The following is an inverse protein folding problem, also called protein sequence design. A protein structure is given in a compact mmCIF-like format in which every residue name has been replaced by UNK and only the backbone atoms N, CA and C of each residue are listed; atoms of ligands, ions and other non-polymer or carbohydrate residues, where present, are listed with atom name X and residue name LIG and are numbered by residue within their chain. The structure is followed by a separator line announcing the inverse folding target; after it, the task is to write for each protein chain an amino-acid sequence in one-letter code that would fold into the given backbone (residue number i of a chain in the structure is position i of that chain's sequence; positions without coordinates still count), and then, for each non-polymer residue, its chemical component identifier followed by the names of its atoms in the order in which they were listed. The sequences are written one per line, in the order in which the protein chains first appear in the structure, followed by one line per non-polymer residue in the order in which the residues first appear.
data_IF_174282352536
#
_entry.id   IF_174282352536
#
_cell.length_a   1.000
_cell.length_b   1.000
_cell.length_c   1.000
_cell.angle_alpha   90.00
_cell.angle_beta   90.00
_cell.angle_gamma   90.00
#
_symmetry.space_group_name_H-M   'P 1'
#
loop_
_entity.id
_entity.type
_entity.pdbx_description
1 polymer ?
#
# COMPACT_ATOMS: atom_id res chain seq x y z
N UNK A 1 -35.47 -23.19 83.46
CA UNK A 1 -36.07 -22.02 84.20
C UNK A 1 -36.63 -21.06 83.32
N UNK A 2 -38.46 -22.10 83.59
CA UNK A 2 -39.05 -21.01 82.86
C UNK A 2 -39.37 -19.66 83.48
N UNK A 3 -39.82 -18.53 83.09
CA UNK A 3 -41.45 -17.73 83.54
C UNK A 3 -40.83 -15.96 82.95
N UNK A 4 -41.90 -16.24 81.77
CA UNK A 4 -43.10 -15.55 82.04
C UNK A 4 -44.31 -15.02 81.13
N UNK A 5 -45.09 -15.12 80.24
CA UNK A 5 -46.08 -14.85 78.99
C UNK A 5 -46.97 -13.71 80.09
N UNK A 6 -47.39 -13.31 79.15
CA UNK A 6 -48.77 -11.75 79.25
C UNK A 6 -49.78 -12.16 77.78
N UNK A 7 -50.12 -12.93 77.27
CA UNK A 7 -51.07 -12.90 76.26
C UNK A 7 -52.16 -12.14 76.81
N UNK A 8 -52.85 -11.20 75.96
CA UNK A 8 -54.60 -11.58 75.26
C UNK A 8 -55.08 -10.79 74.24
N UNK A 9 -55.05 -10.99 73.60
CA UNK A 9 -56.05 -11.60 72.67
C UNK A 9 -57.65 -10.67 72.59
N UNK A 10 -58.08 -10.33 71.34
CA UNK A 10 -59.72 -11.05 71.15
C UNK A 10 -59.93 -9.72 70.15
N UNK A 11 -59.77 -10.54 69.11
CA UNK A 11 -60.84 -10.87 67.79
C UNK A 11 -61.87 -9.48 66.84
N UNK A 12 -62.94 -9.37 66.34
CA UNK A 12 -63.18 -10.77 65.14
C UNK A 12 -63.70 -9.94 64.33
N UNK A 13 -63.39 -10.44 62.62
CA UNK A 13 -64.71 -11.08 61.87
C UNK A 13 -64.34 -11.20 60.44
N UNK A 14 -64.31 -11.27 59.10
CA UNK A 14 -64.89 -12.00 58.18
C UNK A 14 -65.39 -11.39 57.21
N UNK A 15 -64.81 -11.97 55.75
CA UNK A 15 -65.11 -12.00 54.67
C UNK A 15 -66.13 -11.00 54.38
N UNK A 16 -66.36 -10.43 52.81
CA UNK A 16 -67.18 -11.08 51.86
C UNK A 16 -66.62 -10.19 49.89
N UNK A 17 -66.68 -11.09 49.31
CA UNK A 17 -66.82 -10.88 47.72
C UNK A 17 -67.74 -10.01 47.22
N UNK A 18 -67.04 -9.40 45.68
CA UNK A 18 -68.21 -8.99 44.94
C UNK A 18 -67.55 -7.89 44.53
N UNK A 19 -66.76 -8.16 43.05
CA UNK A 19 -67.25 -7.91 41.63
C UNK A 19 -68.23 -6.31 41.62
N UNK A 20 -67.60 -5.35 40.87
CA UNK A 20 -68.40 -4.92 39.38
C UNK A 20 -67.61 -3.53 39.14
N UNK A 21 -67.38 -3.38 37.41
CA UNK A 21 -66.78 -2.31 36.94
C UNK A 21 -67.30 -0.78 37.42
N UNK A 22 -66.57 0.34 37.10
CA UNK A 22 -66.87 1.30 37.49
C UNK A 22 -66.00 2.43 37.49
N UNK A 23 -65.13 2.88 35.83
CA UNK A 23 -64.38 3.95 35.33
C UNK A 23 -63.81 5.23 36.38
N UNK A 24 -62.99 5.59 36.18
CA UNK A 24 -61.99 7.33 36.74
C UNK A 24 -61.92 7.16 37.89
N UNK A 25 -60.66 7.64 37.62
CA UNK A 25 -59.73 8.55 37.80
C UNK A 25 -58.50 8.49 38.63
N UNK A 26 -57.12 8.58 38.40
CA UNK A 26 -56.37 8.47 39.33
C UNK A 26 -55.05 7.68 39.58
N UNK A 27 -54.38 7.04 38.27
CA UNK A 27 -53.23 6.27 38.23
C UNK A 27 -52.27 7.34 37.91
N UNK A 28 -51.30 8.12 38.96
CA UNK A 28 -50.06 8.48 39.27
C UNK A 28 -49.22 7.10 38.27
N UNK A 29 -48.78 7.04 36.68
CA UNK A 29 -48.24 5.86 36.38
C UNK A 29 -46.94 6.39 36.76
N UNK A 30 -46.35 5.98 37.34
CA UNK A 30 -44.43 5.65 37.71
C UNK A 30 -44.11 5.35 35.93
N UNK A 31 -44.20 6.25 35.39
CA UNK A 31 -42.75 5.80 33.99
C UNK A 31 -41.81 6.36 34.51
N UNK A 32 -41.29 5.09 35.13
CA UNK A 32 -39.91 5.30 34.46
C UNK A 32 -39.56 4.66 33.23
N UNK A 33 -39.61 6.28 32.50
CA UNK A 33 -38.88 5.92 31.21
C UNK A 33 -37.60 5.47 31.64
N UNK A 34 -36.93 4.49 31.49
CA UNK A 34 -35.19 3.98 31.20
C UNK A 34 -34.79 5.11 30.02
N UNK A 35 -34.23 6.01 30.22
CA UNK A 35 -33.56 6.87 29.41
C UNK A 35 -32.67 5.65 28.78
N UNK A 36 -33.30 5.06 27.80
CA UNK A 36 -32.50 4.67 26.35
C UNK A 36 -31.44 5.53 26.05
N UNK A 37 -30.34 5.05 26.89
CA UNK A 37 -29.17 5.88 26.10
C UNK A 37 -28.95 6.09 24.96
N UNK A 38 -28.87 7.35 24.67
CA UNK A 38 -29.67 7.53 22.72
C UNK A 38 -28.08 6.95 21.81
N UNK A 39 -28.35 5.99 21.44
CA UNK A 39 -27.08 5.10 20.76
C UNK A 39 -25.81 5.85 20.39
N UNK A 40 -24.73 5.86 21.39
CA UNK A 40 -23.76 7.26 21.27
C UNK A 40 -23.51 6.21 19.57
N UNK A 41 -22.97 7.68 18.68
CA UNK A 41 -22.82 6.70 17.33
C UNK A 41 -21.20 6.12 17.57
N UNK A 42 -20.84 5.98 16.40
CA UNK A 42 -19.85 5.10 16.18
C UNK A 42 -18.63 5.50 14.79
N UNK A 43 -17.50 5.51 15.13
CA UNK A 43 -16.91 5.37 14.16
C UNK A 43 -16.18 3.98 13.91
N UNK A 44 -16.30 3.14 12.52
CA UNK A 44 -15.68 1.92 12.55
C UNK A 44 -15.09 2.26 11.43
N UNK A 45 -13.67 2.18 11.40
CA UNK A 45 -12.56 1.85 10.24
C UNK A 45 -11.70 0.72 10.36
N UNK A 46 -11.41 -0.03 9.25
CA UNK A 46 -10.30 -0.82 9.22
C UNK A 46 -8.49 -0.58 9.38
N UNK A 47 -7.81 -0.97 10.11
CA UNK A 47 -6.38 -0.60 9.80
C UNK A 47 -6.25 -0.49 8.15
N UNK A 48 -5.76 0.31 8.22
CA UNK A 48 -5.05 0.76 6.23
C UNK A 48 -3.67 0.25 6.11
N UNK A 49 -3.65 0.80 4.52
CA UNK A 49 -2.30 0.83 4.31
C UNK A 49 -2.35 2.09 2.96
N UNK A 50 -0.85 2.26 3.24
CA UNK A 50 -0.51 3.96 2.41
C UNK A 50 -1.24 3.86 0.96
N UNK A 51 -2.12 4.94 0.71
CA UNK A 51 -2.09 4.46 -1.17
C UNK A 51 -3.56 3.89 -1.30
N UNK A 52 -4.09 2.73 -0.27
CA UNK A 52 -5.26 2.01 -0.58
C UNK A 52 -6.25 2.33 -0.10
N UNK A 53 -7.23 2.78 -0.96
CA UNK A 53 -9.02 3.38 -0.26
C UNK A 53 -9.28 1.93 0.45
N UNK A 54 -9.91 2.82 1.58
CA UNK A 54 -10.27 1.95 2.53
C UNK A 54 -11.85 2.83 2.64
N UNK A 55 -13.18 2.01 3.56
CA UNK A 55 -14.20 2.68 3.93
C UNK A 55 -14.16 2.74 4.95
N UNK A 56 -14.64 4.15 5.52
CA UNK A 56 -15.14 4.44 6.98
C UNK A 56 -16.77 4.13 6.98
N UNK A 57 -16.93 3.78 8.25
CA UNK A 57 -18.50 3.55 8.67
C UNK A 57 -18.72 4.56 9.56
N UNK A 58 -19.95 5.40 9.69
CA UNK A 58 -20.21 6.10 10.61
C UNK A 58 -21.53 5.64 10.90
N UNK A 59 -21.64 5.69 12.04
CA UNK A 59 -23.19 5.23 12.88
C UNK A 59 -23.98 6.64 13.45
N UNK A 60 -24.28 7.54 13.01
CA UNK A 60 -24.78 9.20 13.58
C UNK A 60 -26.70 8.39 13.65
N UNK A 61 -27.30 9.30 14.62
CA UNK A 61 -28.93 9.39 14.70
C UNK A 61 -29.22 10.66 14.55
N UNK A 62 -30.30 10.57 13.89
CA UNK A 62 -31.03 12.19 13.73
C UNK A 62 -30.30 12.96 12.55
N UNK A 63 -29.72 12.62 11.67
CA UNK A 63 -29.52 12.88 10.64
C UNK A 63 -29.20 12.35 9.34
N UNK A 64 -30.53 11.33 9.44
CA UNK A 64 -30.55 11.20 8.12
C UNK A 64 -30.80 11.91 7.02
N UNK A 65 -30.28 11.58 5.70
CA UNK A 65 -30.24 12.45 4.29
C UNK A 65 -29.31 13.67 4.73
N UNK A 66 -28.73 13.85 5.44
CA UNK A 66 -27.28 15.03 5.93
C UNK A 66 -26.35 14.15 5.85
N UNK A 67 -25.48 15.54 5.08
CA UNK A 67 -23.61 14.96 4.90
C UNK A 67 -23.23 15.22 6.07
N UNK A 68 -22.45 14.39 6.75
CA UNK A 68 -21.68 14.84 7.95
C UNK A 68 -19.97 15.01 7.31
N UNK A 69 -19.27 15.49 8.06
CA UNK A 69 -17.93 15.66 7.83
C UNK A 69 -17.09 15.10 9.13
N UNK A 70 -16.44 14.42 8.50
CA UNK A 70 -15.30 13.37 9.32
C UNK A 70 -13.63 13.94 9.01
N UNK A 71 -13.13 14.36 10.31
CA UNK A 71 -11.47 14.91 10.38
C UNK A 71 -10.67 13.87 10.71
N UNK A 72 -9.49 13.68 9.85
CA UNK A 72 -8.70 12.38 9.97
C UNK A 72 -7.19 13.35 9.83
N UNK A 73 -6.39 12.70 10.88
CA UNK A 73 -5.41 13.41 11.38
C UNK A 73 -4.19 12.15 11.59
N UNK A 74 -2.86 12.38 11.23
CA UNK A 74 -1.73 11.54 11.69
C UNK A 74 -0.21 12.80 11.75
N UNK A 75 0.09 13.04 12.63
CA UNK A 75 1.15 14.57 12.91
C UNK A 75 0.54 15.41 12.33
N UNK A 76 1.36 15.90 11.46
CA UNK A 76 1.05 17.15 10.43
C UNK A 76 0.41 16.89 9.70
N UNK A 77 -0.29 16.09 9.23
CA UNK A 77 -1.32 15.35 7.73
C UNK A 77 -2.17 15.35 8.74
N UNK A 78 -3.18 16.38 8.26
CA UNK A 78 -4.61 16.29 8.07
C UNK A 78 -5.76 16.75 7.14
N UNK A 79 -6.50 15.82 6.76
CA UNK A 79 -7.68 16.20 5.98
C UNK A 79 -8.83 15.78 6.38
N UNK A 80 -10.17 16.11 5.63
CA UNK A 80 -11.38 16.73 5.96
C UNK A 80 -12.16 15.45 5.07
N UNK A 81 -12.64 14.41 4.86
CA UNK A 81 -13.90 13.32 3.79
C UNK A 81 -15.19 14.02 4.33
N UNK A 82 -16.13 13.80 3.61
CA UNK A 82 -17.70 13.88 3.84
C UNK A 82 -18.65 12.63 3.22
N UNK A 83 -19.54 12.03 4.28
CA UNK A 83 -20.35 11.18 4.20
C UNK A 83 -21.53 11.69 4.20
N UNK A 84 -22.68 11.49 3.04
CA UNK A 84 -23.76 11.16 3.65
C UNK A 84 -24.61 10.16 3.99
N UNK A 85 -25.57 10.89 5.06
CA UNK A 85 -26.38 9.41 6.19
C UNK A 85 -27.44 8.61 5.30
N UNK A 86 -27.53 7.62 5.61
CA UNK A 86 -28.47 6.99 5.00
C UNK A 86 -29.51 6.70 5.72
N UNK A 87 -30.76 6.62 5.33
CA UNK A 87 -32.17 6.63 6.01
C UNK A 87 -32.20 5.51 7.26
N UNK A 88 -31.37 4.34 6.99
CA UNK A 88 -30.52 3.75 8.45
C UNK A 88 -30.08 4.55 9.77
N UNK A 89 -29.51 4.88 9.32
CA UNK A 89 -28.26 6.45 9.71
C UNK A 89 -27.30 5.72 10.19
N UNK A 90 -26.86 5.00 8.96
CA UNK A 90 -25.06 4.85 8.56
C UNK A 90 -24.90 5.70 7.47
N UNK A 91 -23.55 6.14 8.05
CA UNK A 91 -22.79 6.98 6.46
C UNK A 91 -21.87 6.45 6.21
N UNK A 92 -21.14 6.11 5.06
CA UNK A 92 -19.94 5.34 4.45
C UNK A 92 -18.93 6.73 3.67
N UNK A 93 -18.00 6.68 4.17
CA UNK A 93 -17.37 7.52 3.90
C UNK A 93 -15.61 6.40 2.58
N UNK A 94 -15.34 7.31 1.52
CA UNK A 94 -14.10 6.38 1.15
C UNK A 94 -12.57 7.20 1.27
N UNK A 95 -11.90 6.69 2.19
CA UNK A 95 -10.79 7.52 2.13
C UNK A 95 -9.04 6.62 1.61
N UNK A 96 -8.44 7.24 1.11
CA UNK A 96 -7.22 6.82 0.78
C UNK A 96 -6.12 7.51 1.60
N UNK A 97 -5.60 6.89 2.61
CA UNK A 97 -4.36 7.32 3.51
C UNK A 97 -3.22 7.52 2.93
N UNK A 98 -2.35 8.68 3.33
CA UNK A 98 -1.33 9.34 2.41
C UNK A 98 0.04 8.95 3.54
N UNK A 99 -0.27 8.65 4.50
CA UNK A 99 1.05 8.76 5.70
C UNK A 99 0.88 7.31 6.22
N UNK A 100 1.82 6.69 6.50
CA UNK A 100 1.90 5.44 7.34
C UNK A 100 1.69 6.11 9.15
N UNK A 101 1.69 5.13 10.01
CA UNK A 101 1.37 5.58 11.18
C UNK A 101 -0.09 5.48 11.82
N UNK A 102 -0.55 5.98 13.14
CA UNK A 102 -1.80 5.88 13.63
C UNK A 102 -2.27 7.77 13.39
N UNK A 103 -3.95 7.13 12.96
CA UNK A 103 -4.66 7.79 12.16
C UNK A 103 -5.59 8.18 13.36
N UNK A 104 -6.25 8.99 13.91
CA UNK A 104 -6.70 9.72 14.38
C UNK A 104 -8.27 10.30 13.70
N UNK A 105 -9.51 9.39 13.36
CA UNK A 105 -10.72 9.70 13.17
C UNK A 105 -11.55 10.52 13.77
N UNK A 106 -12.43 11.52 13.83
CA UNK A 106 -13.06 12.52 14.46
C UNK A 106 -14.43 12.74 13.71
N UNK A 107 -15.24 12.59 14.71
CA UNK A 107 -16.77 13.15 13.59
C UNK A 107 -16.80 14.71 13.65
N UNK A 108 -16.92 15.47 12.84
CA UNK A 108 -16.95 16.64 13.46
C UNK A 108 -18.69 17.39 13.07
N UNK A 109 -18.50 18.20 13.48
CA UNK A 109 -19.68 19.63 13.16
C UNK A 109 -21.45 18.42 13.58
N UNK A 110 -22.08 18.71 13.09
CA UNK A 110 -23.46 17.86 13.40
C UNK A 110 -23.43 16.54 14.00
N UNK A 111 -22.00 16.13 13.44
CA UNK A 111 -21.69 14.43 14.02
C UNK A 111 -21.03 13.91 14.95
N UNK A 112 -21.13 14.89 15.34
CA UNK A 112 -20.17 14.88 17.49
C UNK A 112 -20.38 13.90 17.97
N UNK A 113 -21.48 13.43 17.98
CA UNK A 113 -21.89 12.05 18.71
C UNK A 113 -21.88 11.08 18.31
N UNK A 114 -20.86 10.57 17.41
CA UNK A 114 -20.29 9.57 16.35
C UNK A 114 -18.92 9.63 17.50
N UNK A 115 -18.46 10.66 17.97
CA UNK A 115 -16.89 10.57 18.76
C UNK A 115 -15.80 10.10 17.95
N UNK A 116 -14.85 9.32 18.22
CA UNK A 116 -13.27 9.67 17.53
C UNK A 116 -12.90 7.61 17.81
N UNK A 117 -12.12 7.49 17.30
CA UNK A 117 -11.31 6.04 16.74
C UNK A 117 -10.25 6.53 16.37
N UNK A 118 -9.33 5.31 16.85
CA UNK A 118 -7.86 5.39 16.08
C UNK A 118 -7.64 3.81 15.11
N UNK A 119 -7.03 4.35 14.33
CA UNK A 119 -6.64 2.82 13.66
C UNK A 119 -5.23 3.20 13.21
N UNK A 120 -4.91 2.20 12.23
CA UNK A 120 -3.01 1.80 12.41
C UNK A 120 -2.79 1.90 10.81
N UNK A 121 -2.45 2.77 10.32
CA UNK A 121 -2.14 2.40 8.39
C UNK A 121 -0.24 2.60 8.26
N UNK A 122 -0.41 1.19 7.32
CA UNK A 122 1.07 0.04 7.66
C UNK A 122 1.45 0.92 6.47
N UNK A 123 2.99 1.10 6.07
CA UNK A 123 3.86 0.99 4.99
C UNK A 123 3.31 0.08 3.81
N UNK A 124 3.56 0.76 2.40
CA UNK A 124 3.07 -0.32 1.60
C UNK A 124 4.77 -1.02 1.43
N UNK A 125 4.32 -1.86 1.19
CA UNK A 125 5.40 -2.82 0.95
C UNK A 125 6.06 -2.80 -0.55
N UNK A 126 7.39 -2.99 -0.82
CA UNK A 126 8.44 -2.63 -2.33
C UNK A 126 8.60 -3.87 -2.81
N UNK A 127 9.25 -4.30 -3.68
CA UNK A 127 10.44 -5.01 -4.20
C UNK A 127 11.01 -3.93 -5.26
N UNK A 128 12.69 -4.04 -5.15
CA UNK A 128 13.41 -3.59 -6.07
C UNK A 128 13.72 -4.45 -7.33
N UNK A 129 13.59 -3.91 -8.71
CA UNK A 129 14.02 -4.98 -9.62
C UNK A 129 15.64 -4.27 -10.13
N UNK A 130 16.79 -4.95 -10.17
CA UNK A 130 17.83 -3.94 -11.04
C UNK A 130 17.88 -4.52 -12.48
N UNK A 131 17.84 -3.77 -13.27
CA UNK A 131 18.06 -3.99 -14.58
C UNK A 131 19.52 -3.74 -15.18
N UNK A 132 19.84 -5.18 -15.01
CA UNK A 132 21.97 -4.24 -15.32
C UNK A 132 21.74 -5.29 -16.39
N UNK A 133 23.09 -4.77 -17.21
CA UNK A 133 24.12 -4.77 -18.33
C UNK A 133 24.79 -5.96 -18.31
N UNK A 134 24.30 -7.44 -19.18
CA UNK A 134 24.87 -8.66 -19.53
C UNK A 134 26.64 -7.87 -19.07
N UNK A 135 26.80 -7.16 -20.31
CA UNK A 135 28.47 -6.84 -20.70
C UNK A 135 28.24 -5.30 -20.51
N UNK A 136 29.52 -4.79 -19.83
CA UNK A 136 29.37 -3.80 -19.34
C UNK A 136 31.33 -2.92 -20.16
N UNK A 137 31.42 -1.44 -20.73
CA UNK A 137 32.52 -1.20 -20.94
C UNK A 137 33.06 -0.76 -19.46
N UNK A 138 34.58 -1.19 -19.27
CA UNK A 138 35.59 -0.87 -18.71
C UNK A 138 36.00 0.48 -18.31
N UNK A 139 35.86 1.40 -18.14
CA UNK A 139 36.17 2.71 -18.00
C UNK A 139 35.40 4.03 -18.34
N UNK A 140 34.44 3.22 -18.86
CA UNK A 140 33.23 4.10 -19.14
C UNK A 140 31.99 4.39 -18.26
N UNK A 141 31.42 4.85 -18.39
CA UNK A 141 30.02 5.12 -17.40
C UNK A 141 28.91 4.26 -18.17
N UNK A 142 28.92 3.15 -17.44
CA UNK A 142 27.41 2.24 -18.09
C UNK A 142 26.35 2.72 -17.48
N UNK A 143 24.90 3.36 -17.47
CA UNK A 143 24.07 3.69 -16.88
C UNK A 143 22.82 2.57 -16.69
N UNK A 144 22.78 2.12 -15.56
CA UNK A 144 22.05 0.68 -15.59
C UNK A 144 20.77 1.50 -15.02
N UNK A 145 20.29 0.59 -15.00
CA UNK A 145 18.21 0.64 -14.68
C UNK A 145 17.93 0.49 -13.41
N UNK A 146 17.48 0.60 -12.17
CA UNK A 146 16.64 0.36 -11.16
C UNK A 146 15.33 0.77 -11.74
N UNK A 147 14.82 -0.04 -10.64
CA UNK A 147 12.93 -0.17 -10.86
C UNK A 147 12.36 -0.49 -9.67
N UNK A 148 11.85 0.40 -8.79
CA UNK A 148 11.04 0.43 -7.34
C UNK A 148 9.67 0.02 -7.54
N UNK A 149 9.04 -1.57 -7.18
CA UNK A 149 7.68 -1.39 -7.47
C UNK A 149 6.58 -1.88 -5.83
N UNK A 150 5.61 -0.69 -6.10
CA UNK A 150 4.51 -1.12 -4.57
C UNK A 150 3.79 -1.38 -5.49
N UNK A 151 3.02 -2.94 -5.32
CA UNK A 151 2.56 -3.60 -6.06
C UNK A 151 0.94 -3.79 -5.73
N UNK A 152 0.92 -2.79 -4.61
CA UNK A 152 -0.25 -2.56 -3.85
C UNK A 152 -0.42 -0.97 -3.67
N UNK A 153 -1.70 -0.27 -3.97
CA UNK A 153 -1.53 1.40 -3.81
C UNK A 153 -1.57 1.87 -4.83
N UNK A 154 -1.92 3.47 -4.49
CA UNK A 154 -2.32 4.28 -5.62
C UNK A 154 -0.74 5.70 -5.56
N UNK A 155 0.65 5.08 -4.81
CA UNK A 155 1.31 6.15 -4.57
C UNK A 155 2.81 5.19 -5.04
N UNK A 156 3.20 6.20 -6.07
CA UNK A 156 4.46 6.20 -6.78
C UNK A 156 5.72 5.88 -5.37
N UNK A 157 6.70 4.97 -5.38
CA UNK A 157 7.55 4.51 -4.39
C UNK A 157 8.20 6.37 -4.20
N UNK A 158 8.90 7.03 -3.58
CA UNK A 158 9.98 8.29 -3.52
C UNK A 158 11.15 7.82 -2.41
N UNK A 159 12.26 8.59 -2.93
CA UNK A 159 13.34 8.71 -2.21
C UNK A 159 14.61 8.05 -3.34
N UNK A 160 15.74 7.19 -2.71
CA UNK A 160 16.66 6.59 -3.51
C UNK A 160 16.79 5.26 -3.72
N UNK A 161 18.17 5.11 -4.78
CA UNK A 161 18.42 3.97 -4.38
C UNK A 161 19.43 3.59 -4.34
N UNK A 162 20.08 2.75 -3.70
CA UNK A 162 21.65 2.83 -3.21
C UNK A 162 21.81 1.63 -4.55
N UNK A 163 23.36 1.12 -5.28
CA UNK A 163 23.62 0.62 -5.83
C UNK A 163 24.95 -0.12 -5.28
N UNK A 164 25.37 -1.57 -4.94
CA UNK A 164 26.39 -1.62 -4.29
C UNK A 164 27.21 -3.17 -4.93
N UNK A 165 28.41 -3.38 -4.62
CA UNK A 165 28.58 -4.94 -5.03
C UNK A 165 28.20 -5.67 -3.81
N UNK A 166 27.84 -7.09 -4.55
CA UNK A 166 27.30 -8.27 -3.45
C UNK A 166 28.14 -8.02 -2.02
N UNK A 167 29.42 -7.74 -2.10
CA UNK A 167 30.54 -7.38 -0.46
C UNK A 167 30.12 -5.96 -0.06
N UNK A 168 29.37 -5.40 -0.56
CA UNK A 168 28.29 -3.54 0.45
C UNK A 168 29.21 -3.00 -0.09
N UNK A 169 29.92 -2.77 -0.72
CA UNK A 169 30.83 -1.59 -1.97
C UNK A 169 29.94 -1.09 -2.43
N UNK A 170 30.29 0.35 -2.02
CA UNK A 170 29.11 1.22 -2.75
C UNK A 170 29.39 1.73 -4.24
N UNK A 171 28.49 1.69 -5.26
CA UNK A 171 28.81 2.16 -6.32
C UNK A 171 28.60 3.44 -6.63
N UNK A 172 27.03 3.73 -6.18
CA UNK A 172 26.44 5.04 -6.57
C UNK A 172 24.93 5.16 -5.95
N UNK A 173 24.27 5.94 -5.33
CA UNK A 173 23.10 6.49 -4.98
C UNK A 173 22.60 7.40 -5.70
N UNK A 174 21.36 7.17 -6.16
CA UNK A 174 20.48 7.97 -7.23
C UNK A 174 19.23 7.92 -6.62
N UNK A 175 18.44 9.33 -6.62
CA UNK A 175 17.60 9.25 -6.49
C UNK A 175 16.16 9.12 -7.69
N UNK A 176 15.15 8.25 -7.07
CA UNK A 176 14.27 7.95 -8.19
C UNK A 176 13.76 9.44 -8.71
N UNK A 177 14.15 9.29 -10.58
CA UNK A 177 13.74 10.34 -11.03
C UNK A 177 12.64 10.32 -12.51
N UNK A 178 11.94 8.92 -12.50
CA UNK A 178 10.98 8.40 -13.03
C UNK A 178 9.94 7.89 -12.37
N UNK A 179 8.43 8.27 -12.67
CA UNK A 179 7.24 7.42 -12.40
C UNK A 179 6.59 6.38 -13.80
N UNK A 180 6.16 5.35 -13.56
CA UNK A 180 5.33 4.65 -14.91
C UNK A 180 4.24 4.00 -14.20
N UNK A 181 2.95 4.97 -14.34
CA UNK A 181 1.78 4.76 -13.66
C UNK A 181 2.33 5.22 -12.36
N UNK A 182 1.18 4.47 -11.49
CA UNK A 182 1.29 5.35 -10.11
C UNK A 182 1.70 3.89 -8.75
N UNK A 183 2.57 2.70 -9.20
CA UNK A 183 2.98 1.32 -8.61
C UNK A 183 4.34 1.55 -8.78
N UNK A 184 4.95 2.46 -10.20
CA UNK A 184 6.52 2.05 -10.05
C UNK A 184 7.14 3.18 -10.45
N UNK A 185 8.20 2.88 -9.81
CA UNK A 185 9.43 3.86 -10.12
C UNK A 185 10.61 4.17 -10.39
N UNK A 186 11.03 4.89 -11.68
CA UNK A 186 12.61 4.12 -12.21
C UNK A 186 13.65 5.39 -11.63
N UNK A 187 14.67 4.47 -11.97
CA UNK A 187 16.29 5.25 -11.76
C UNK A 187 17.06 4.95 -12.38
N UNK A 188 17.94 5.65 -13.28
CA UNK A 188 19.17 5.51 -13.64
C UNK A 188 20.28 5.02 -12.77
N UNK A 189 20.91 4.17 -12.87
CA UNK A 189 22.18 4.18 -11.50
C UNK A 189 23.53 4.02 -13.11
N UNK A 190 24.35 5.03 -12.18
CA UNK A 190 25.55 5.46 -13.44
C UNK A 190 26.43 4.14 -12.56
N UNK A 191 27.18 3.68 -13.46
CA UNK A 191 28.24 2.38 -12.77
C UNK A 191 29.94 2.83 -13.75
N UNK A 192 30.94 3.19 -13.46
CA UNK A 192 32.04 2.74 -14.04
C UNK A 192 33.17 1.56 -13.42
N UNK A 193 33.19 0.67 -14.32
CA UNK A 193 34.11 -0.37 -13.72
C UNK A 193 35.30 -0.25 -14.19
N UNK A 194 35.83 0.02 -12.67
CA UNK A 194 37.53 -0.24 -12.69
C UNK A 194 38.46 -1.30 -13.09
N UNK A 195 37.70 -2.46 -12.97
CA UNK A 195 38.51 -3.81 -13.07
C UNK A 195 37.38 -4.32 -14.16
N UNK A 196 38.04 -5.35 -15.50
CA UNK A 196 37.46 -6.21 -16.16
C UNK A 196 37.04 -7.38 -15.29
N UNK A 197 35.83 -8.02 -15.56
CA UNK A 197 35.81 -9.53 -14.98
C UNK A 197 34.09 -9.33 -14.46
N UNK A 198 33.35 -10.50 -14.16
CA UNK A 198 32.32 -10.43 -13.53
C UNK A 198 32.42 -9.98 -12.04
N UNK A 199 31.40 -8.62 -12.21
CA UNK A 199 31.12 -8.12 -10.58
C UNK A 199 29.68 -8.42 -9.74
N UNK A 200 29.55 -8.92 -9.09
CA UNK A 200 28.32 -9.39 -8.42
C UNK A 200 27.55 -7.76 -7.86
N UNK A 201 26.35 -7.06 -7.99
CA UNK A 201 25.98 -6.05 -7.53
C UNK A 201 24.59 -6.44 -7.13
N UNK A 202 23.96 -5.65 -6.91
CA UNK A 202 22.40 -5.51 -5.82
C UNK A 202 22.16 -3.62 -5.71
N UNK A 203 20.96 -3.91 -5.76
CA UNK A 203 20.22 -2.53 -5.83
C UNK A 203 19.27 -2.79 -4.46
N UNK A 204 19.57 -1.28 -3.61
CA UNK A 204 18.77 -1.37 -2.10
C UNK A 204 17.88 0.02 -2.73
N UNK A 205 16.28 -0.04 -2.10
CA UNK A 205 15.56 1.30 -2.42
C UNK A 205 15.67 1.64 -0.64
N UNK A 206 16.16 2.47 -0.75
CA UNK A 206 15.92 3.62 0.45
C UNK A 206 14.79 4.69 0.13
N UNK A 207 13.42 4.20 0.79
CA UNK A 207 12.32 5.29 1.12
C UNK A 207 12.51 6.68 1.78
N UNK A 208 12.32 7.69 1.15
CA UNK A 208 12.54 9.17 1.68
C UNK A 208 11.66 9.20 3.01
N UNK A 209 10.62 8.35 3.39
CA UNK A 209 9.56 8.66 4.36
C UNK A 209 9.38 7.05 5.08
N UNK A 210 8.45 6.79 5.96
CA UNK A 210 7.74 5.81 6.51
C UNK A 210 6.90 5.37 5.80
N UNK A 211 6.14 5.71 4.02
CA UNK A 211 5.05 5.31 3.64
C UNK A 211 5.52 4.35 3.01
N UNK A 212 6.85 3.69 2.46
CA UNK A 212 7.45 2.46 2.20
C UNK A 212 7.86 2.02 2.80
N UNK A 213 8.17 0.44 2.64
CA UNK A 213 8.84 -0.34 3.62
C UNK A 213 10.40 -0.15 2.07
N UNK A 214 11.56 -0.45 2.70
CA UNK A 214 13.24 -0.96 2.02
C UNK A 214 12.86 -1.85 1.03
N UNK A 215 13.19 -2.55 -0.11
CA UNK A 215 13.55 -3.53 -0.54
C UNK A 215 14.90 -3.50 -0.97
N UNK A 216 15.44 -5.28 -1.65
CA UNK A 216 16.45 -5.25 -2.18
C UNK A 216 16.44 -5.54 -3.39
N UNK A 217 16.69 -6.06 -4.39
CA UNK A 217 17.19 -6.56 -5.97
C UNK A 217 17.48 -7.81 -5.36
N UNK A 218 17.29 -8.73 -6.65
CA UNK A 218 18.30 -10.11 -6.86
C UNK A 218 19.65 -9.54 -6.99
N UNK A 219 20.45 -10.41 -6.99
CA UNK A 219 22.01 -10.36 -7.45
C UNK A 219 22.30 -10.03 -8.90
N UNK A 220 22.67 -9.47 -9.09
CA UNK A 220 23.05 -9.59 -10.82
C UNK A 220 24.46 -9.72 -10.95
N UNK A 221 24.61 -10.37 -12.34
CA UNK A 221 26.26 -10.50 -12.43
C UNK A 221 26.59 -10.07 -13.91
N UNK A 222 27.07 -8.30 -14.04
CA UNK A 222 27.61 -7.61 -15.26
C UNK A 222 29.32 -8.64 -15.57
N UNK A 223 29.65 -8.83 -16.84
CA UNK A 223 30.82 -8.58 -16.62
C UNK A 223 31.37 -7.51 -17.67
N UNK A 224 32.45 -6.38 -16.84
CA UNK A 224 33.21 -5.73 -16.95
C UNK A 224 34.01 -6.45 -18.32
N UNK A 225 34.14 -5.60 -19.24
CA UNK A 225 35.30 -5.67 -20.68
C UNK A 225 36.32 -4.71 -21.36
N UNK A 226 37.34 -4.76 -21.43
CA UNK A 226 38.31 -3.95 -21.87
C UNK A 226 37.76 -3.22 -23.51
N UNK A 227 37.10 -4.59 -24.28
CA UNK A 227 36.66 -4.48 -25.58
C UNK A 227 35.08 -3.29 -25.75
N UNK A 228 34.84 -2.88 -26.82
CA UNK A 228 33.70 -1.79 -27.01
C UNK A 228 32.90 -2.76 -26.95
N UNK A 229 31.65 -2.28 -26.31
CA UNK A 229 30.12 -3.33 -26.23
C UNK A 229 29.12 -2.66 -27.78
N UNK A 230 28.99 -3.27 -28.63
CA UNK A 230 28.42 -2.80 -29.70
C UNK A 230 26.79 -2.51 -29.07
N UNK A 231 26.41 -3.12 -28.05
CA UNK A 231 25.07 -3.66 -27.85
C UNK A 231 24.70 -4.90 -26.56
N UNK A 232 24.61 -4.58 -26.04
CA UNK A 232 24.43 -4.82 -24.48
C UNK A 232 23.05 -5.17 -23.95
N UNK A 233 22.45 -6.73 -23.57
CA UNK A 233 21.16 -6.75 -23.20
C UNK A 233 21.48 -6.40 -21.31
N UNK A 234 19.97 -5.66 -21.30
CA UNK A 234 19.32 -5.32 -19.80
C UNK A 234 18.33 -5.79 -19.37
N UNK A 235 18.74 -6.57 -18.36
CA UNK A 235 17.10 -7.37 -17.68
C UNK A 235 17.30 -7.56 -15.90
N UNK A 236 16.11 -8.12 -15.99
CA UNK A 236 16.15 -8.14 -14.48
C UNK A 236 16.89 -9.70 -14.13
N UNK A 237 17.97 -9.77 -12.92
CA UNK A 237 18.67 -10.83 -12.53
C UNK A 237 17.23 -12.39 -13.02
N UNK A 238 16.34 -12.65 -12.33
CA UNK A 238 15.57 -13.54 -12.26
C UNK A 238 14.27 -13.30 -13.41
N UNK A 239 14.13 -13.85 -14.59
CA UNK A 239 12.79 -14.11 -14.98
C UNK A 239 12.29 -15.40 -15.19
N UNK A 240 10.72 -15.23 -15.06
CA UNK A 240 10.22 -16.14 -14.51
C UNK A 240 8.91 -16.47 -15.70
N UNK A 241 8.74 -17.90 -15.89
CA UNK A 241 7.66 -18.36 -16.86
C UNK A 241 6.38 -18.14 -17.33
N UNK A 242 5.66 -17.64 -17.65
CA UNK A 242 4.23 -16.91 -17.52
C UNK A 242 4.46 -15.63 -17.29
N UNK A 243 5.14 -15.21 -16.85
CA UNK A 243 5.25 -13.99 -16.10
C UNK A 243 5.77 -12.55 -17.13
N UNK A 244 5.26 -11.13 -17.83
CA UNK A 244 5.89 -10.68 -18.37
C UNK A 244 6.89 -9.91 -17.80
N UNK A 245 8.24 -9.74 -18.53
CA UNK A 245 9.46 -9.01 -18.42
C UNK A 245 9.39 -8.24 -19.22
N UNK A 246 10.59 -7.00 -18.71
CA UNK A 246 11.32 -6.23 -19.76
C UNK A 246 12.36 -6.66 -20.39
N UNK A 247 12.91 -7.13 -21.39
CA UNK A 247 14.15 -6.46 -22.07
C UNK A 247 14.72 -5.67 -22.47
N UNK A 248 15.38 -4.99 -22.31
CA UNK A 248 16.47 -3.92 -22.95
C UNK A 248 17.61 -4.17 -23.39
N UNK A 249 18.07 -3.66 -24.89
CA UNK A 249 19.12 -3.69 -25.74
C UNK A 249 19.94 -2.40 -25.41
N UNK A 250 21.38 -2.04 -24.98
CA UNK A 250 21.38 -0.79 -24.79
C UNK A 250 22.99 -0.78 -25.61
N UNK A 251 22.71 0.22 -26.58
CA UNK A 251 24.08 0.66 -27.25
C UNK A 251 25.33 1.03 -26.80
N UNK A 252 26.09 0.72 -27.34
CA UNK A 252 27.70 1.44 -26.48
C UNK A 252 27.60 2.46 -26.63
N UNK A 253 28.87 3.22 -25.99
CA UNK A 253 28.90 4.53 -26.28
C UNK A 253 29.53 5.07 -27.75
N UNK A 254 28.80 5.93 -27.87
CA UNK A 254 28.97 6.27 -29.64
C UNK A 254 28.39 5.30 -30.73
N UNK A 255 27.56 4.55 -30.46
CA UNK A 255 26.87 3.83 -31.47
C UNK A 255 25.72 4.91 -31.95
N UNK A 256 25.80 4.73 -33.06
CA UNK A 256 24.58 5.13 -33.90
C UNK A 256 23.48 4.88 -33.23
N UNK A 257 21.90 5.86 -33.57
CA UNK A 257 20.91 4.54 -33.78
C UNK A 257 20.81 3.98 -35.06
N UNK A 258 19.82 2.88 -34.64
CA UNK A 258 19.42 1.85 -35.47
C UNK A 258 17.85 0.59 -35.07
N UNK A 259 18.67 -0.40 -35.09
CA UNK A 259 17.87 -1.51 -34.70
C UNK A 259 18.34 -2.67 -34.35
N UNK A 260 17.54 -3.37 -33.12
CA UNK A 260 18.04 -4.70 -32.24
C UNK A 260 16.46 -5.12 -32.69
N UNK A 261 16.95 -6.29 -31.94
CA UNK A 261 16.09 -7.58 -32.18
C UNK A 261 16.64 -8.81 -31.00
N UNK A 262 15.99 -9.38 -30.33
CA UNK A 262 15.97 -10.60 -29.61
C UNK A 262 15.69 -11.60 -29.87
N UNK A 263 16.71 -12.94 -29.56
CA UNK A 263 16.16 -13.88 -29.76
C UNK A 263 16.46 -14.72 -28.30
N UNK A 264 15.61 -16.25 -28.22
CA UNK A 264 15.81 -17.26 -27.44
C UNK A 264 16.30 -18.73 -27.63
N UNK A 265 17.44 -19.25 -27.56
CA UNK A 265 17.66 -20.58 -27.83
C UNK A 265 18.15 -20.38 -29.31
N UNK A 266 18.42 -19.21 -30.02
CA UNK A 266 18.49 -19.07 -31.40
C UNK A 266 17.80 -18.47 -32.29
N UNK A 267 16.05 -18.93 -31.58
CA UNK A 267 15.11 -18.30 -32.30
C UNK A 267 14.38 -17.12 -32.15
N UNK A 268 14.30 -16.51 -33.05
CA UNK A 268 13.81 -14.77 -32.85
C UNK A 268 12.57 -14.36 -32.15
N UNK A 269 12.78 -13.74 -30.86
CA UNK A 269 11.40 -13.66 -29.96
C UNK A 269 10.76 -12.33 -30.29
N UNK A 270 11.55 -11.42 -30.98
CA UNK A 270 11.14 -10.30 -31.28
C UNK A 270 11.56 -9.72 -32.60
N UNK A 271 10.46 -8.93 -33.80
CA UNK A 271 11.19 -8.33 -34.48
C UNK A 271 12.24 -6.95 -34.42
N UNK A 272 12.83 -5.93 -35.49
CA UNK A 272 13.40 -5.31 -35.47
C UNK A 272 12.82 -4.03 -34.62
N UNK A 273 13.57 -3.45 -33.47
CA UNK A 273 13.16 -2.82 -32.82
C UNK A 273 13.47 -1.37 -32.71
N UNK A 274 13.31 -0.42 -32.85
CA UNK A 274 14.41 0.79 -32.92
C UNK A 274 14.85 1.40 -31.68
N UNK A 275 16.20 1.73 -32.24
CA UNK A 275 16.49 2.08 -30.33
C UNK A 275 16.54 3.83 -30.12
N UNK A 276 15.95 4.26 -29.08
CA UNK A 276 15.72 5.56 -29.12
C UNK A 276 16.56 5.93 -28.12
N UNK A 277 17.52 7.14 -28.03
CA UNK A 277 18.78 7.98 -27.13
C UNK A 277 19.21 6.11 -26.83
N UNK A 278 20.12 5.26 -27.53
CA UNK A 278 20.64 4.26 -27.77
C UNK A 278 19.84 3.03 -26.88
N UNK A 279 18.57 3.29 -26.83
CA UNK A 279 17.85 1.73 -25.58
C UNK A 279 16.78 1.62 -26.72
N UNK A 280 16.79 0.29 -27.00
CA UNK A 280 15.45 -0.44 -27.19
C UNK A 280 14.74 -1.25 -26.21
N UNK A 281 13.57 -1.30 -26.09
CA UNK A 281 12.48 -2.05 -25.00
C UNK A 281 11.73 -2.94 -25.72
N UNK A 282 11.82 -3.83 -24.85
CA UNK A 282 10.43 -5.35 -25.42
C UNK A 282 9.81 -5.79 -24.31
N UNK A 283 8.90 -5.81 -24.10
CA UNK A 283 8.17 -6.86 -23.12
C UNK A 283 7.98 -8.01 -23.86
N UNK A 284 8.02 -9.02 -23.02
CA UNK A 284 8.36 -10.51 -23.40
C UNK A 284 8.16 -11.00 -22.37
N UNK A 285 7.09 -12.44 -22.24
CA UNK A 285 6.48 -13.62 -21.14
C UNK A 285 7.79 -14.71 -21.97
N UNK A 286 8.72 -14.96 -20.83
CA UNK A 286 9.23 -16.10 -21.28
C UNK A 286 8.15 -17.83 -20.98
N UNK A 287 8.48 -18.28 -21.95
CA UNK A 287 7.15 -19.48 -22.20
C UNK A 287 7.29 -20.57 -21.26
N UNK A 288 8.64 -20.61 -20.98
CA UNK A 288 8.72 -22.29 -20.18
C UNK A 288 10.31 -21.44 -19.08
N UNK A 289 10.40 -22.35 -18.17
CA UNK A 289 11.61 -22.57 -17.27
C UNK A 289 12.35 -23.56 -17.73
N UNK A 290 13.50 -23.12 -17.19
CA UNK A 290 14.85 -24.00 -17.73
C UNK A 290 15.87 -23.08 -17.68
N UNK A 291 17.39 -23.63 -18.42
CA UNK A 291 18.01 -22.70 -18.57
C UNK A 291 17.71 -22.79 -20.40
N UNK A 292 18.08 -21.00 -20.78
CA UNK A 292 17.68 -21.05 -21.85
C UNK A 292 19.37 -19.45 -22.44
N UNK A 293 19.36 -19.75 -23.16
CA UNK A 293 20.19 -18.57 -23.71
C UNK A 293 19.30 -17.15 -24.18
N UNK A 294 19.33 -16.09 -24.01
CA UNK A 294 18.80 -14.94 -24.99
C UNK A 294 19.99 -14.29 -25.04
N UNK A 295 19.87 -13.93 -26.36
CA UNK A 295 21.06 -12.87 -27.31
C UNK A 295 20.63 -11.65 -27.64
N UNK A 296 20.57 -10.63 -28.21
CA UNK A 296 20.51 -9.09 -28.65
C UNK A 296 21.43 -9.00 -30.30
N UNK A 297 20.91 -8.53 -30.67
CA UNK A 297 21.35 -8.29 -32.53
C UNK A 297 21.18 -7.35 -32.56
N UNK A 298 22.10 -6.16 -32.88
CA UNK A 298 22.25 -4.91 -33.54
C UNK A 298 22.75 -4.64 -35.04
#
# INVERSE_FOLDING_TARGET
MLNSARRSRTTRRVAIAALALGIAAGTTLVVGTGAQAASKGGIYAPNGMVGVPEQIQVQVSGLNGQTITLGLSSGANATTINAVVGANGWATATWTPTAAGAWTINALGSALSAGTTTITVAPVPTYTVLLAQQSVQQGVTNTLQGAVVAPIGAIAPTGNVYLATAGGNGITTQPISGAFGNATATVGLPWNPSTGGSTAILATYQPSNGNFTSSTSPVSQPFATTANTTVAMRWPANLYAGTTSVLQAVLGAGMPQGSVAFSMDGNGISGSIPTVNGVASYQWTPPSAGIHTIAVTY
#
